data_IF_736205496188
#
_entry.id   IF_736205496188
#
_cell.length_a   1.000
_cell.length_b   1.000
_cell.length_c   1.000
_cell.angle_alpha   90.00
_cell.angle_beta   90.00
_cell.angle_gamma   90.00
#
_symmetry.space_group_name_H-M   'P 1'
#
loop_
_entity.id
_entity.type
_entity.pdbx_description
1 polymer ?
#
# COMPACT_ATOMS: atom_id res chain seq x y z
N UNK A 1 8.32 -0.72 7.88
CA UNK A 1 8.65 -1.00 6.18
C UNK A 1 8.81 -0.08 5.09
N UNK A 2 9.93 -0.23 4.76
CA UNK A 2 10.52 1.03 4.09
C UNK A 2 10.77 -0.02 2.41
N UNK A 3 10.54 1.06 1.60
CA UNK A 3 10.66 0.47 -0.31
C UNK A 3 11.34 1.46 -0.87
N UNK A 4 12.28 1.40 -1.90
CA UNK A 4 12.74 2.08 -2.44
C UNK A 4 11.97 2.97 -4.21
N UNK A 5 10.71 2.07 -4.45
CA UNK A 5 9.90 2.59 -5.12
C UNK A 5 8.48 2.48 -4.58
N UNK A 6 7.29 3.01 -5.13
CA UNK A 6 6.14 3.11 -4.49
C UNK A 6 5.67 1.42 -4.50
N UNK A 7 4.60 0.60 -4.20
CA UNK A 7 4.51 -0.30 -3.94
C UNK A 7 3.08 -0.64 -3.30
N UNK A 8 2.37 -1.50 -3.26
CA UNK A 8 1.27 -1.84 -2.71
C UNK A 8 1.52 -2.81 -1.84
N UNK A 9 0.88 -2.77 -0.72
CA UNK A 9 1.24 -4.12 0.24
C UNK A 9 -0.88 -4.41 -0.07
N UNK A 10 -1.09 -5.74 0.09
CA UNK A 10 -2.86 -6.36 0.13
C UNK A 10 -2.38 -7.28 1.34
N UNK A 11 -3.54 -7.77 1.71
CA UNK A 11 -3.53 -8.71 2.65
C UNK A 11 -2.24 -9.09 3.57
N UNK A 12 -2.39 -8.01 4.16
CA UNK A 12 -1.05 -8.20 5.44
C UNK A 12 -1.98 -9.28 7.01
N UNK A 13 -1.14 -10.31 7.29
CA UNK A 13 -1.46 -10.95 7.98
C UNK A 13 -0.71 -10.76 9.39
N UNK A 14 -1.94 -10.77 10.44
CA UNK A 14 -1.71 -10.35 11.70
C UNK A 14 -1.59 -11.51 12.70
N UNK A 15 -0.75 -11.75 13.30
CA UNK A 15 -0.41 -13.01 14.51
C UNK A 15 -0.57 -12.20 15.81
N UNK A 16 -1.26 -12.85 17.02
CA UNK A 16 -0.76 -12.43 18.09
C UNK A 16 0.11 -13.76 19.01
N UNK A 17 1.09 -13.01 19.96
CA UNK A 17 2.39 -13.84 20.27
C UNK A 17 2.13 -15.11 20.58
N UNK A 18 0.54 -15.72 20.48
CA UNK A 18 0.59 -17.64 20.78
C UNK A 18 0.35 -18.08 19.30
N UNK A 19 0.85 -17.31 18.46
CA UNK A 19 0.56 -17.77 17.05
C UNK A 19 -1.21 -18.15 16.42
N UNK A 20 -1.70 -17.31 17.30
CA UNK A 20 -3.35 -17.43 16.80
C UNK A 20 -3.54 -16.29 16.34
N UNK A 21 -4.79 -15.88 15.28
CA UNK A 21 -5.16 -14.97 14.35
C UNK A 21 -4.93 -13.47 15.90
N UNK A 22 -4.81 -12.70 14.91
CA UNK A 22 -4.85 -11.53 16.03
C UNK A 22 -6.19 -10.72 15.89
N UNK A 23 -6.90 -10.14 17.03
CA UNK A 23 -8.00 -9.27 16.86
C UNK A 23 -7.39 -8.16 17.74
N UNK A 24 -7.94 -6.85 17.16
CA UNK A 24 -8.04 -5.64 18.30
C UNK A 24 -7.37 -4.50 17.10
N UNK A 25 -6.83 -3.47 17.46
CA UNK A 25 -6.67 -2.04 17.15
C UNK A 25 -4.75 -2.42 16.74
N UNK A 26 -4.94 -1.88 15.46
CA UNK A 26 -3.02 -1.77 15.27
C UNK A 26 -3.51 -0.29 14.66
N UNK A 27 -2.32 0.74 14.66
CA UNK A 27 -2.39 2.03 13.75
C UNK A 27 -1.15 1.59 12.43
N UNK A 28 -1.92 1.79 11.30
CA UNK A 28 -1.43 1.44 10.24
C UNK A 28 -1.01 3.39 9.71
N UNK A 29 -0.17 3.78 9.25
CA UNK A 29 0.43 4.84 8.51
C UNK A 29 -0.59 5.80 9.74
N UNK A 30 -0.10 5.83 11.24
CA UNK A 30 -0.82 6.96 12.06
C UNK A 30 -2.58 6.68 12.09
N UNK A 31 -2.98 5.94 10.96
CA UNK A 31 -4.55 5.74 11.47
C UNK A 31 -5.19 4.53 12.17
N UNK A 32 -5.55 4.46 13.39
CA UNK A 32 -6.18 3.51 13.76
C UNK A 32 -7.34 2.47 13.22
N UNK A 33 -6.89 0.79 12.88
CA UNK A 33 -7.55 0.21 12.17
C UNK A 33 -8.00 -1.18 12.79
N UNK A 34 -8.79 -1.38 12.89
CA UNK A 34 -9.40 -2.59 13.19
C UNK A 34 -9.11 -3.60 13.21
N UNK A 35 -8.03 -5.14 13.26
CA UNK A 35 -7.76 -6.03 12.38
C UNK A 35 -9.07 -7.03 13.19
N UNK A 36 -9.61 -7.83 12.27
CA UNK A 36 -10.62 -9.20 12.82
C UNK A 36 -10.27 -10.34 11.83
N UNK A 37 -9.78 -11.39 12.82
CA UNK A 37 -9.38 -12.68 12.10
C UNK A 37 -8.15 -12.22 11.67
N UNK A 38 -7.66 -11.88 11.94
CA UNK A 38 -5.76 -11.60 11.49
C UNK A 38 -5.61 -11.26 10.47
N UNK A 39 -6.53 -10.29 9.47
CA UNK A 39 -6.58 -10.02 8.70
C UNK A 39 -7.01 -8.34 8.09
N UNK A 40 -5.66 -7.55 7.34
CA UNK A 40 -6.02 -6.70 6.59
C UNK A 40 -6.22 -6.58 5.33
N UNK A 41 -7.09 -6.38 4.60
CA UNK A 41 -7.32 -6.84 3.31
C UNK A 41 -7.82 -5.44 2.43
N UNK A 42 -7.27 -4.04 3.08
CA UNK A 42 -7.36 -3.11 2.09
C UNK A 42 -6.05 -2.91 1.51
N UNK A 43 -5.98 -2.49 0.42
CA UNK A 43 -4.70 -1.81 -0.53
C UNK A 43 -4.24 -0.79 -0.06
N UNK A 44 -2.77 -0.53 0.54
CA UNK A 44 -2.09 0.52 1.02
C UNK A 44 -1.01 1.08 -0.54
N UNK A 45 -0.99 1.83 -0.70
CA UNK A 45 0.05 2.39 -1.73
C UNK A 45 0.90 3.22 -1.03
N UNK A 46 2.19 3.04 -1.34
CA UNK A 46 3.47 4.18 -0.69
C UNK A 46 4.61 3.64 -0.55
N UNK A 47 5.47 3.78 -0.02
CA UNK A 47 7.04 4.02 0.23
C UNK A 47 7.47 3.64 1.22
N UNK A 48 6.74 3.70 2.54
CA UNK A 48 6.73 3.47 3.64
C UNK A 48 5.68 3.39 4.34
N UNK A 49 5.16 2.25 5.16
CA UNK A 49 3.96 1.54 5.59
C UNK A 49 4.73 1.40 7.51
N UNK A 50 4.33 1.86 8.24
CA UNK A 50 4.09 1.97 9.82
C UNK A 50 3.39 1.15 10.20
N UNK A 51 3.35 -0.10 11.10
CA UNK A 51 2.45 -0.67 11.44
C UNK A 51 3.18 -0.21 13.16
N UNK A 52 2.10 -0.27 14.40
CA UNK A 52 2.47 0.13 15.74
C UNK A 52 1.00 -0.37 16.46
N UNK A 53 1.76 -1.07 17.52
CA UNK A 53 0.77 -1.45 18.36
C UNK A 53 0.17 -0.04 18.98
N UNK A 54 -1.62 -0.43 19.12
CA UNK A 54 -2.52 0.55 19.67
C UNK A 54 -2.71 -0.35 20.97
N UNK A 55 -2.47 0.36 22.59
CA UNK A 55 -2.60 -0.01 23.58
C UNK A 55 -4.46 0.49 23.61
N UNK A 56 -4.89 -0.41 23.51
CA UNK A 56 -6.42 -0.02 24.08
C UNK A 56 -6.64 0.26 25.40
N UNK A 57 -6.97 1.39 25.73
CA UNK A 57 -7.21 1.52 27.50
C UNK A 57 -7.73 0.77 28.42
N UNK A 58 -6.82 0.19 29.50
CA UNK A 58 -6.34 -1.06 30.44
C UNK A 58 -7.97 -1.54 30.96
N UNK A 59 -8.25 -2.65 30.74
CA UNK A 59 -9.36 -3.99 31.14
C UNK A 59 -9.70 -4.70 30.40
N UNK A 60 -8.96 -5.22 28.93
CA UNK A 60 -8.99 -6.58 28.11
C UNK A 60 -7.43 -6.72 27.82
N UNK A 61 -6.96 -7.53 28.46
CA UNK A 61 -5.32 -7.99 28.52
C UNK A 61 -4.17 -6.56 28.00
N UNK A 62 -3.43 -6.57 28.81
CA UNK A 62 -1.86 -5.49 28.01
C UNK A 62 -1.02 -6.04 27.32
N UNK A 63 -1.35 -6.88 26.65
CA UNK A 63 -0.30 -8.84 25.85
C UNK A 63 -0.79 -9.08 24.24
N UNK A 64 -1.77 -7.76 23.93
CA UNK A 64 -2.31 -8.25 22.82
C UNK A 64 -0.83 -7.88 21.67
N UNK A 65 0.93 -8.10 22.12
CA UNK A 65 1.66 -8.10 21.49
C UNK A 65 0.82 -8.65 19.84
N UNK A 66 1.70 -8.40 18.72
CA UNK A 66 1.20 -8.61 17.28
C UNK A 66 2.62 -8.30 16.37
N UNK A 67 2.21 -9.76 15.51
CA UNK A 67 3.45 -9.70 14.41
C UNK A 67 2.90 -10.09 12.71
N UNK A 68 3.30 -9.46 11.99
CA UNK A 68 2.87 -9.58 10.37
C UNK A 68 3.82 -10.91 10.24
N UNK A 69 3.47 -11.85 9.67
CA UNK A 69 2.74 -13.43 9.34
C UNK A 69 3.64 -13.75 7.59
N UNK A 70 2.35 -12.40 7.28
CA UNK A 70 2.53 -12.08 5.99
C UNK A 70 2.24 -11.04 5.26
N UNK A 71 2.64 -10.68 4.00
CA UNK A 71 2.39 -9.81 3.45
C UNK A 71 2.46 -9.72 1.75
N UNK A 72 1.39 -9.71 1.31
CA UNK A 72 1.48 -9.76 -0.28
C UNK A 72 1.78 -7.87 -1.14
N UNK A 73 2.71 -8.48 -1.75
CA UNK A 73 3.53 -6.91 -2.25
C UNK A 73 3.31 -7.03 -4.05
N UNK A 74 3.01 -5.66 -4.98
CA UNK A 74 3.06 -5.63 -6.19
C UNK A 74 3.53 -4.77 -6.02
N UNK A 75 4.21 -4.17 -7.45
CA UNK A 75 5.01 -3.15 -7.68
C UNK A 75 4.05 -1.88 -8.17
N UNK A 76 3.96 -0.59 -7.99
CA UNK A 76 3.25 0.32 -8.43
C UNK A 76 3.40 0.37 -10.56
N UNK A 77 2.99 0.41 -11.27
CA UNK A 77 3.38 0.55 -12.23
C UNK A 77 3.80 1.66 -12.78
N UNK A 78 5.11 2.38 -12.68
CA UNK A 78 5.05 3.72 -13.34
C UNK A 78 4.68 4.57 -14.25
N UNK A 79 4.14 5.73 -14.01
CA UNK A 79 3.09 5.88 -15.25
C UNK A 79 4.03 6.37 -16.60
N UNK A 80 3.75 5.66 -17.60
CA UNK A 80 4.21 5.52 -18.77
C UNK A 80 3.73 7.15 -19.79
N UNK A 81 2.53 7.87 -19.20
CA UNK A 81 1.82 8.17 -19.47
C UNK A 81 2.11 9.65 -20.05
N UNK A 82 3.33 9.71 -19.37
CA UNK A 82 3.96 10.91 -19.40
C UNK A 82 4.54 10.66 -21.50
N UNK A 83 5.25 9.57 -21.28
CA UNK A 83 6.52 9.18 -22.68
C UNK A 83 5.02 9.16 -23.82
N UNK A 84 4.05 8.54 -23.14
CA UNK A 84 2.94 8.15 -24.07
C UNK A 84 2.31 9.28 -24.66
N UNK A 85 1.94 10.43 -23.65
CA UNK A 85 1.61 11.74 -24.26
C UNK A 85 2.75 12.77 -25.28
N UNK A 86 3.94 12.57 -24.91
CA UNK A 86 5.28 12.88 -25.74
C UNK A 86 4.83 12.55 -26.77
N UNK A 87 4.50 11.31 -27.12
CA UNK A 87 4.88 10.67 -28.35
C UNK A 87 3.66 10.86 -29.19
N UNK A 88 2.64 11.25 -28.23
CA UNK A 88 0.58 11.42 -28.91
C UNK A 88 1.59 12.93 -29.54
N UNK A 89 2.02 14.24 -28.78
CA UNK A 89 2.12 15.02 -29.27
C UNK A 89 3.10 15.68 -30.17
N UNK A 90 4.01 14.62 -30.38
CA UNK A 90 4.78 14.60 -31.25
C UNK A 90 4.12 13.99 -32.36
N UNK A 91 4.03 13.20 -32.37
CA UNK A 91 2.95 12.26 -33.95
C UNK A 91 2.17 13.61 -34.15
N UNK A 92 0.97 14.40 -33.41
CA UNK A 92 0.14 15.19 -33.90
C UNK A 92 0.67 16.28 -34.53
N UNK A 93 2.34 16.82 -33.92
CA UNK A 93 2.58 17.86 -34.57
C UNK A 93 3.31 17.48 -35.39
N UNK A 94 4.08 16.59 -36.17
CA UNK A 94 4.35 16.02 -37.39
C UNK A 94 3.69 15.68 -38.24
N UNK A 95 2.28 15.44 -38.18
CA UNK A 95 1.09 15.23 -39.19
C UNK A 95 1.03 16.83 -39.64
N UNK A 96 0.33 17.51 -38.57
CA UNK A 96 -0.16 18.99 -38.43
C UNK A 96 1.29 19.61 -39.54
N UNK A 97 2.40 19.30 -39.52
CA UNK A 97 3.15 19.91 -40.57
C UNK A 97 3.36 19.36 -41.78
N UNK A 98 2.96 18.38 -41.89
CA UNK A 98 2.58 17.79 -43.37
C UNK A 98 1.41 18.42 -43.93
N UNK A 99 0.46 18.06 -43.70
CA UNK A 99 -0.99 19.03 -43.94
C UNK A 99 -0.84 20.33 -44.26
N UNK A 100 0.48 21.12 -43.65
CA UNK A 100 0.53 22.81 -44.14
C UNK A 100 1.60 22.73 -45.70
N UNK A 101 2.34 21.31 -46.08
CA UNK A 101 3.21 21.59 -46.87
C UNK A 101 3.06 20.63 -47.60
N UNK A 102 1.88 19.71 -48.59
CA UNK A 102 0.89 20.08 -49.47
C UNK A 102 -0.52 20.44 -49.17
#
# INVERSE_FOLDING_TARGET
MTFSSSVNLESVTFRAEGHGLFGGSVKINGTDTTITGGLFDTVLTGTVFNFQYLPVAQNQNPTNEFYIDSVQISAVPVPAAGLLLLTALGGLGLARRRRRAA
#
